data_IF_332136252686
#
_entry.id   IF_332136252686
#
_cell.length_a   1.000
_cell.length_b   1.000
_cell.length_c   1.000
_cell.angle_alpha   90.00
_cell.angle_beta   90.00
_cell.angle_gamma   90.00
#
_symmetry.space_group_name_H-M   'P 1'
#
loop_
_entity.id
_entity.type
_entity.pdbx_description
1 polymer ?
#
# COMPACT_ATOMS: atom_id res chain seq x y z
N UNK A 1 -7.58 -15.38 -32.35
CA UNK A 1 -5.91 -14.70 -32.05
C UNK A 1 -6.09 -13.92 -30.93
N UNK A 2 -5.37 -14.72 -29.73
CA UNK A 2 -5.05 -13.58 -28.16
C UNK A 2 -3.82 -12.82 -28.70
N UNK A 3 -4.16 -11.69 -28.79
CA UNK A 3 -3.32 -10.29 -28.51
C UNK A 3 -2.45 -10.55 -27.26
N UNK A 4 -1.39 -11.21 -26.88
CA UNK A 4 -0.95 -11.08 -25.62
C UNK A 4 -0.50 -9.56 -25.68
N UNK A 5 -1.18 -8.83 -25.20
CA UNK A 5 -0.75 -7.10 -24.40
C UNK A 5 0.63 -7.78 -23.42
N UNK A 6 1.70 -6.69 -24.05
CA UNK A 6 3.31 -6.85 -23.57
C UNK A 6 3.10 -5.65 -22.84
N UNK A 7 2.11 -5.18 -22.10
CA UNK A 7 1.48 -4.19 -20.93
C UNK A 7 2.40 -5.01 -19.60
N UNK A 8 3.44 -3.76 -18.87
CA UNK A 8 3.91 -4.03 -17.73
C UNK A 8 3.06 -4.31 -16.93
N UNK A 9 3.52 -5.35 -16.02
CA UNK A 9 2.01 -6.02 -15.11
C UNK A 9 1.67 -4.93 -13.87
N UNK A 10 1.13 -4.53 -13.76
CA UNK A 10 0.19 -3.95 -12.68
C UNK A 10 0.85 -4.58 -11.04
N UNK A 11 0.58 -2.86 -10.49
CA UNK A 11 1.07 -3.33 -8.92
C UNK A 11 0.35 -5.13 -8.31
N UNK A 12 -1.29 -4.75 -8.52
CA UNK A 12 -1.82 -5.57 -7.90
C UNK A 12 -1.51 -7.01 -8.66
N UNK A 13 -1.06 -7.41 -10.07
CA UNK A 13 -0.45 -8.48 -10.56
C UNK A 13 1.12 -8.74 -10.00
N UNK A 14 1.39 -8.22 -10.15
CA UNK A 14 3.00 -8.14 -9.17
C UNK A 14 3.43 -9.09 -7.78
N UNK A 15 1.57 -8.16 -6.99
CA UNK A 15 1.56 -8.48 -5.27
C UNK A 15 1.25 -9.98 -5.98
N UNK A 16 -0.15 -10.58 -6.41
CA UNK A 16 -0.03 -11.93 -6.78
C UNK A 16 1.10 -12.61 -7.28
N UNK A 17 1.03 -12.32 -8.16
CA UNK A 17 2.62 -13.44 -8.32
C UNK A 17 3.92 -13.79 -7.70
N UNK A 18 4.20 -12.24 -6.40
CA UNK A 18 4.98 -12.70 -5.01
C UNK A 18 4.15 -13.70 -4.42
N UNK A 19 2.69 -13.23 -4.22
CA UNK A 19 2.40 -14.45 -3.20
C UNK A 19 2.15 -16.48 -3.87
N UNK A 20 1.87 -15.95 -4.88
CA UNK A 20 1.61 -17.65 -5.35
C UNK A 20 3.36 -17.58 -5.60
N UNK A 21 4.49 -17.39 -5.16
CA UNK A 21 6.04 -17.57 -4.99
C UNK A 21 6.48 -17.77 -3.67
N UNK A 22 5.25 -17.65 -2.90
CA UNK A 22 5.93 -17.44 -1.01
C UNK A 22 5.84 -18.66 -1.09
N UNK A 23 7.07 -19.11 0.18
CA UNK A 23 7.58 -20.24 0.25
C UNK A 23 6.54 -21.17 1.56
N UNK A 24 5.44 -20.89 1.15
CA UNK A 24 4.44 -21.58 2.10
C UNK A 24 3.84 -22.89 1.44
N UNK A 25 4.59 -24.09 2.08
CA UNK A 25 4.50 -25.14 1.73
C UNK A 25 3.51 -25.53 2.78
N UNK A 26 2.15 -26.11 1.95
CA UNK A 26 1.47 -26.93 3.01
C UNK A 26 1.99 -28.10 3.82
N UNK A 27 1.74 -28.01 5.34
CA UNK A 27 2.33 -29.20 5.82
C UNK A 27 1.46 -30.53 5.42
N UNK A 28 1.89 -31.08 4.60
CA UNK A 28 1.83 -32.87 4.22
C UNK A 28 1.77 -33.59 5.60
N UNK A 29 1.11 -33.76 6.72
CA UNK A 29 1.25 -35.12 7.77
C UNK A 29 -0.16 -34.99 8.33
N UNK A 30 -0.89 -36.33 8.19
CA UNK A 30 -1.73 -36.36 8.94
C UNK A 30 -3.34 -36.06 8.43
N UNK A 31 -4.06 -37.20 7.76
CA UNK A 31 -5.44 -36.71 7.48
C UNK A 31 -6.54 -36.23 8.37
N UNK A 32 -6.95 -35.45 7.59
CA UNK A 32 -8.52 -34.87 7.63
C UNK A 32 -9.23 -33.74 6.72
N UNK A 33 -10.28 -34.36 6.65
CA UNK A 33 -11.21 -33.41 5.73
C UNK A 33 -11.47 -32.03 5.95
N UNK A 34 -11.94 -31.32 5.00
CA UNK A 34 -11.70 -29.73 4.84
C UNK A 34 -10.06 -29.07 5.22
N UNK A 35 -9.08 -29.55 4.33
CA UNK A 35 -7.82 -28.21 4.08
C UNK A 35 -8.57 -27.07 3.51
N UNK A 36 -9.38 -25.90 4.77
CA UNK A 36 -9.50 -24.87 4.11
C UNK A 36 -8.58 -24.10 2.81
N UNK A 37 -8.66 -23.70 2.14
CA UNK A 37 -7.56 -23.08 1.39
C UNK A 37 -7.17 -21.68 1.86
N UNK A 38 -5.94 -21.41 2.19
CA UNK A 38 -5.51 -20.21 2.83
C UNK A 38 -6.38 -18.99 1.94
N UNK A 39 -7.06 -18.09 1.99
CA UNK A 39 -7.86 -16.81 1.68
C UNK A 39 -6.68 -16.21 0.57
N UNK A 40 -6.69 -15.72 -0.38
CA UNK A 40 -5.65 -15.14 -1.12
C UNK A 40 -4.75 -13.91 -0.32
N UNK A 41 -6.08 -13.00 0.30
CA UNK A 41 -5.21 -11.86 1.05
C UNK A 41 -4.27 -12.42 1.99
N UNK A 42 -4.60 -13.39 2.66
CA UNK A 42 -3.18 -14.12 3.75
C UNK A 42 -1.93 -14.39 3.33
N UNK A 43 -2.26 -15.12 1.86
CA UNK A 43 -1.10 -14.97 1.53
C UNK A 43 -0.30 -13.58 0.88
N UNK A 44 -1.17 -12.74 0.43
CA UNK A 44 -0.36 -11.65 -0.24
C UNK A 44 0.07 -11.03 1.27
N UNK A 45 -0.56 -10.85 2.52
CA UNK A 45 0.14 -10.70 3.60
C UNK A 45 0.84 -11.17 4.36
N UNK A 46 1.10 -12.40 4.04
CA UNK A 46 2.71 -13.00 4.32
C UNK A 46 3.44 -12.91 3.19
N UNK A 47 3.39 -12.63 2.12
CA UNK A 47 4.66 -12.22 1.07
C UNK A 47 4.78 -10.73 1.48
N UNK A 48 3.76 -10.07 1.52
CA UNK A 48 4.41 -8.60 1.69
C UNK A 48 5.01 -8.45 3.38
N UNK A 49 4.48 -9.19 4.00
CA UNK A 49 5.40 -9.30 5.44
C UNK A 49 6.97 -9.10 5.52
N UNK A 50 7.58 -9.92 4.72
CA UNK A 50 8.67 -9.66 4.15
C UNK A 50 9.65 -8.66 3.20
N UNK A 51 8.38 -7.45 3.11
CA UNK A 51 8.81 -6.40 2.63
C UNK A 51 8.99 -5.10 4.00
N UNK A 52 8.83 -5.59 4.91
CA UNK A 52 9.16 -4.67 6.23
C UNK A 52 10.62 -4.77 6.60
N UNK A 53 10.66 -3.21 6.86
CA UNK A 53 11.80 -2.67 7.28
C UNK A 53 12.32 -2.59 8.75
N UNK A 54 10.91 -2.05 9.25
CA UNK A 54 11.03 -1.57 10.70
C UNK A 54 9.51 -1.90 11.15
N UNK A 55 9.74 -1.60 12.86
CA UNK A 55 8.43 -2.29 13.53
C UNK A 55 6.88 -0.68 13.11
N UNK A 56 7.74 0.22 12.41
CA UNK A 56 7.32 1.31 12.25
C UNK A 56 6.87 2.04 10.56
N UNK A 57 7.37 0.87 9.92
CA UNK A 57 7.48 1.05 8.37
C UNK A 57 6.06 0.43 8.44
N UNK A 58 5.26 1.39 7.37
CA UNK A 58 3.89 1.60 6.81
C UNK A 58 3.48 0.95 5.45
N UNK A 59 4.85 1.07 4.41
CA UNK A 59 5.00 0.47 2.86
C UNK A 59 4.08 -0.99 3.07
N UNK A 60 4.25 -2.08 3.72
CA UNK A 60 3.61 -3.24 3.78
C UNK A 60 2.31 -2.88 3.70
N UNK A 61 1.82 -2.33 5.16
CA UNK A 61 0.37 -2.01 5.06
C UNK A 61 -0.37 -1.37 4.45
N UNK A 62 0.11 -0.01 3.26
CA UNK A 62 -0.21 0.03 2.70
C UNK A 62 -0.99 -0.90 0.86
N UNK A 63 0.46 -1.61 0.65
CA UNK A 63 0.92 -2.02 0.10
C UNK A 63 -0.47 -3.96 -0.13
N UNK A 64 -1.02 -3.98 0.98
CA UNK A 64 -1.75 -4.67 1.34
C UNK A 64 -3.11 -4.20 1.23
N UNK A 65 -3.62 -3.06 1.49
CA UNK A 65 -4.49 -2.84 1.27
C UNK A 65 -4.57 -2.08 0.04
N UNK A 66 -3.83 -1.64 -0.95
CA UNK A 66 -3.76 -1.17 -2.04
C UNK A 66 -3.91 -2.88 -3.06
N UNK A 67 -3.54 -3.79 -2.61
CA UNK A 67 -3.27 -5.03 -3.70
C UNK A 67 -5.00 -6.05 -3.26
N UNK A 68 -5.40 -5.97 -1.96
CA UNK A 68 -6.89 -6.28 -1.64
C UNK A 68 -8.38 -5.54 -1.80
N UNK A 69 -8.02 -4.50 -2.33
CA UNK A 69 -9.08 -3.02 -1.82
C UNK A 69 -9.13 -2.72 -0.50
N UNK A 70 -9.13 -3.47 0.36
CA UNK A 70 -9.34 -3.71 1.91
C UNK A 70 -9.10 -2.23 2.40
N UNK A 71 -9.78 -1.62 2.99
CA UNK A 71 -8.92 -0.38 4.10
C UNK A 71 -8.72 -0.74 5.41
N UNK A 72 -7.50 -1.87 5.64
CA UNK A 72 -7.59 -2.69 6.73
C UNK A 72 -6.56 -1.73 7.81
N UNK A 73 -5.70 -0.85 7.25
CA UNK A 73 -4.36 -0.27 8.01
C UNK A 73 -5.36 1.32 7.47
N UNK A 74 -5.55 2.08 7.43
CA UNK A 74 -6.24 3.34 7.53
C UNK A 74 -5.27 4.65 8.06
N UNK A 75 -5.83 4.23 9.57
CA UNK A 75 -5.15 5.20 10.83
C UNK A 75 -3.78 4.99 11.24
N UNK A 76 -3.14 3.95 10.78
CA UNK A 76 -1.44 3.90 11.05
C UNK A 76 -0.82 4.42 9.59
N UNK A 77 -1.46 4.56 8.52
CA UNK A 77 -0.93 4.71 7.28
C UNK A 77 -1.00 6.19 7.15
N UNK A 78 -2.73 6.68 8.00
CA UNK A 78 -2.21 7.91 7.63
C UNK A 78 -1.51 8.57 8.57
N UNK A 79 -1.29 8.23 9.64
CA UNK A 79 -0.84 8.85 11.00
C UNK A 79 0.57 8.82 10.52
N UNK A 80 1.20 7.87 9.63
CA UNK A 80 2.65 7.75 8.98
C UNK A 80 2.91 9.04 8.24
N UNK A 81 1.98 9.22 6.87
CA UNK A 81 1.54 9.90 6.00
C UNK A 81 2.02 11.77 6.77
N UNK A 82 0.75 11.81 7.96
CA UNK A 82 0.67 12.93 8.27
C UNK A 82 1.66 13.22 9.07
N UNK A 83 2.73 12.23 9.76
CA UNK A 83 3.98 12.87 10.34
C UNK A 83 4.85 13.04 9.16
N UNK A 84 5.29 12.51 8.06
CA UNK A 84 5.96 12.59 6.99
C UNK A 84 5.86 13.75 6.40
N UNK A 85 4.54 14.52 6.19
CA UNK A 85 3.48 15.07 5.69
C UNK A 85 4.39 16.56 6.66
N UNK A 86 4.31 16.60 8.29
CA UNK A 86 3.83 17.35 8.78
C UNK A 86 5.58 18.10 9.39
N UNK A 87 6.61 17.02 8.88
CA UNK A 87 8.46 17.26 8.94
C UNK A 87 8.84 17.90 7.36
N UNK A 88 8.19 18.12 6.63
CA UNK A 88 8.23 18.68 5.56
C UNK A 88 8.50 20.05 5.35
N UNK A 89 9.27 20.84 4.88
CA UNK A 89 9.28 22.18 4.92
C UNK A 89 9.22 23.46 3.84
N UNK A 90 8.29 22.57 3.10
CA UNK A 90 7.83 23.67 2.05
C UNK A 90 6.87 24.22 2.46
N UNK A 91 6.86 25.66 1.95
CA UNK A 91 5.52 26.26 2.32
C UNK A 91 3.67 25.91 2.02
N UNK A 92 3.83 25.05 1.22
CA UNK A 92 2.83 24.61 0.65
C UNK A 92 2.03 23.91 2.06
N UNK A 93 2.87 23.06 2.79
CA UNK A 93 2.92 22.18 3.83
C UNK A 93 2.65 22.96 4.74
N UNK A 94 3.44 24.28 5.42
CA UNK A 94 3.26 24.95 6.16
C UNK A 94 2.18 25.74 6.58
N UNK A 95 1.97 26.23 5.00
CA UNK A 95 0.86 26.63 5.01
C UNK A 95 -0.72 26.14 5.26
N UNK A 96 -0.58 25.01 5.29
CA UNK A 96 -2.00 24.00 5.23
C UNK A 96 -1.71 23.17 6.20
N UNK A 97 -1.25 23.71 7.33
CA UNK A 97 -0.85 22.24 8.69
C UNK A 97 -1.91 21.82 9.11
N UNK A 98 -3.29 22.57 9.67
CA UNK A 98 -4.12 22.09 9.76
C UNK A 98 -5.10 21.60 9.43
N UNK A 99 -4.38 21.68 8.05
CA UNK A 99 -5.55 20.27 7.19
C UNK A 99 -4.43 19.47 7.08
N UNK A 100 -3.32 18.91 6.89
CA UNK A 100 -2.98 17.77 6.63
C UNK A 100 -3.22 16.09 7.34
N UNK A 101 -4.36 16.22 8.02
CA UNK A 101 -5.07 15.41 8.07
C UNK A 101 -5.06 14.91 7.16
N UNK A 102 -6.58 16.00 6.92
CA UNK A 102 -7.79 15.79 5.84
C UNK A 102 -6.72 15.44 4.28
N UNK A 103 -5.56 15.78 3.82
CA UNK A 103 -4.58 15.27 3.26
C UNK A 103 -4.36 14.05 2.96
N UNK A 104 -3.84 13.78 4.27
CA UNK A 104 -3.53 11.70 4.31
C UNK A 104 -4.79 11.44 3.77
N UNK A 105 -6.00 11.22 5.07
CA UNK A 105 -7.45 10.94 4.23
C UNK A 105 -7.26 10.97 2.64
N UNK A 106 -7.31 11.74 2.16
CA UNK A 106 -7.95 12.16 1.15
C UNK A 106 -6.55 11.15 -0.06
N UNK A 107 -4.84 11.25 0.15
CA UNK A 107 -4.12 10.57 -0.39
C UNK A 107 -4.38 9.09 -0.30
N UNK A 108 -4.71 8.34 0.70
CA UNK A 108 -4.98 6.99 1.19
C UNK A 108 -6.24 6.77 0.66
N UNK A 109 -7.68 7.82 0.46
CA UNK A 109 -8.60 6.76 -0.87
C UNK A 109 -8.05 7.40 -1.97
N UNK A 110 -7.15 7.96 -2.75
CA UNK A 110 -7.02 8.10 -4.19
C UNK A 110 -5.89 6.77 -4.20
N UNK A 111 -5.32 6.75 -3.24
CA UNK A 111 -4.19 5.25 -3.79
C UNK A 111 -5.22 3.81 -3.66
N UNK A 112 -6.42 3.56 -3.28
CA UNK A 112 -7.63 2.59 -2.86
C UNK A 112 -8.30 3.09 -4.28
N UNK A 113 -8.15 3.92 -5.33
CA UNK A 113 -8.73 3.88 -5.97
C UNK A 113 -10.24 4.46 -6.22
N UNK A 114 -10.81 5.27 -4.47
CA UNK A 114 -11.78 5.35 -4.20
C UNK A 114 -11.92 7.26 -4.70
N UNK A 115 -13.20 7.48 -4.60
CA UNK A 115 -13.15 9.35 -4.77
C UNK A 115 -12.37 10.05 -3.51
N UNK A 116 -11.46 11.01 -4.65
CA UNK A 116 -11.14 11.69 -4.02
C UNK A 116 -12.18 12.58 -2.79
N UNK A 117 -11.97 12.74 -1.72
CA UNK A 117 -13.00 14.01 -1.13
C UNK A 117 -12.74 15.18 -1.58
N UNK A 118 -13.88 16.44 -1.09
CA UNK A 118 -13.66 17.44 -1.72
C UNK A 118 -12.54 18.04 -0.61
N UNK A 119 -11.83 19.05 -1.25
CA UNK A 119 -11.56 20.08 -0.14
C UNK A 119 -12.22 20.72 0.96
N UNK A 120 -11.48 20.58 2.51
CA UNK A 120 -12.30 21.05 3.34
C UNK A 120 -12.23 22.78 3.07
N UNK A 121 -12.72 23.46 4.25
CA UNK A 121 -12.98 24.51 4.61
C UNK A 121 -11.52 25.75 4.23
N UNK A 122 -11.33 26.37 3.77
CA UNK A 122 -10.14 27.10 3.74
C UNK A 122 -8.78 26.54 3.68
N UNK A 123 -8.68 25.65 2.34
CA UNK A 123 -7.77 25.54 1.83
C UNK A 123 -8.20 26.09 0.32
N UNK A 124 -7.16 25.81 -0.27
CA UNK A 124 -7.61 26.74 -2.24
C UNK A 124 -6.90 25.17 -2.75
N UNK A 125 -8.10 25.40 -3.69
CA UNK A 125 -8.43 24.11 -4.36
C UNK A 125 -7.21 23.33 -5.22
N UNK A 126 -6.20 24.29 -5.98
CA UNK A 126 -4.95 23.65 -6.66
C UNK A 126 -4.23 23.19 -5.29
N UNK A 127 -3.95 24.09 -4.33
CA UNK A 127 -3.33 23.26 -3.17
C UNK A 127 -3.26 22.29 -2.68
N UNK A 128 -5.10 21.65 -2.32
CA UNK A 128 -5.69 20.62 -2.08
C UNK A 128 -5.01 19.58 -3.00
N UNK A 129 -4.97 19.98 -4.39
CA UNK A 129 -5.11 18.82 -5.21
C UNK A 129 -3.46 18.21 -5.49
N UNK A 130 -2.84 19.49 -5.38
CA UNK A 130 -1.27 19.34 -5.18
C UNK A 130 -0.60 18.44 -4.10
N UNK A 131 -1.10 18.71 -2.66
CA UNK A 131 -0.83 17.87 -1.20
C UNK A 131 -1.33 16.70 -1.07
N UNK A 132 -2.59 16.80 -1.92
CA UNK A 132 -3.06 14.92 -2.00
C UNK A 132 -2.19 14.33 -2.83
N UNK A 133 -2.09 14.63 -4.06
CA UNK A 133 -1.66 13.94 -5.38
C UNK A 133 0.41 13.78 -4.71
N UNK A 134 0.49 14.71 -4.25
CA UNK A 134 1.73 14.29 -3.67
C UNK A 134 2.09 13.48 -2.55
N UNK A 135 1.03 13.41 -1.53
CA UNK A 135 0.45 12.43 -0.19
C UNK A 135 0.40 11.40 -1.17
N UNK A 136 -0.67 11.23 -2.04
CA UNK A 136 -0.73 9.89 -3.01
C UNK A 136 0.53 9.07 -3.59
N UNK A 137 1.48 9.66 -3.87
CA UNK A 137 2.43 9.27 -4.68
C UNK A 137 3.61 8.75 -3.66
N UNK A 138 3.46 9.66 -2.35
CA UNK A 138 4.45 9.00 -1.15
C UNK A 138 4.30 7.69 -1.00
N UNK A 139 2.63 7.13 -0.81
CA UNK A 139 1.61 6.05 -0.32
C UNK A 139 2.40 4.96 -1.15
N UNK A 140 1.88 5.08 -2.77
CA UNK A 140 2.38 4.67 -3.90
C UNK A 140 4.01 4.15 -3.87
N UNK A 141 4.55 4.91 -3.45
CA UNK A 141 6.26 4.62 -3.42
C UNK A 141 6.58 3.71 -2.10
N UNK A 142 6.23 4.09 -0.83
CA UNK A 142 6.36 2.82 0.16
C UNK A 142 5.61 1.80 -0.08
N UNK A 143 4.88 1.33 -0.97
CA UNK A 143 3.85 0.13 -1.38
C UNK A 143 5.00 -0.17 -2.70
N UNK A 144 5.40 0.08 -3.32
CA UNK A 144 6.47 -0.57 -4.59
C UNK A 144 8.24 -0.85 -3.58
N UNK A 145 8.33 0.18 -2.97
CA UNK A 145 9.53 -0.29 -2.03
C UNK A 145 9.44 -1.80 -1.53
N UNK A 146 8.08 -1.18 -0.79
CA UNK A 146 7.92 -2.65 0.00
C UNK A 146 7.73 -4.10 -0.30
N UNK A 147 7.08 -4.23 -1.52
CA UNK A 147 6.92 -4.74 -2.84
C UNK A 147 8.68 -5.13 -2.88
N UNK A 148 8.80 -4.44 -3.65
CA UNK A 148 10.25 -5.00 -3.88
C UNK A 148 11.09 -5.23 -3.34
N UNK A 149 10.69 -4.96 -1.48
CA UNK A 149 12.28 -5.83 -0.73
C UNK A 149 11.55 -7.11 -0.62
N UNK A 150 10.26 -7.21 -0.18
CA UNK A 150 9.30 -8.78 -0.09
C UNK A 150 9.75 -9.60 -1.66
N UNK A 151 10.05 -8.63 -2.62
CA UNK A 151 10.63 -9.58 -3.68
C UNK A 151 12.24 -10.23 -3.76
N UNK A 152 13.12 -8.91 -3.13
CA UNK A 152 14.44 -9.64 -3.13
C UNK A 152 14.55 -10.56 -2.02
N UNK A 153 13.57 -10.35 -0.93
CA UNK A 153 14.46 -11.23 0.65
C UNK A 153 13.33 -12.57 -0.01
N UNK A 154 12.79 -12.94 -0.58
CA UNK A 154 11.74 -13.66 -0.71
C UNK A 154 12.45 -14.92 -1.78
N UNK A 155 13.48 -14.24 -2.75
CA UNK A 155 14.69 -14.93 -3.41
C UNK A 155 15.83 -15.32 -2.88
N UNK A 156 15.97 -14.66 -1.76
CA UNK A 156 17.49 -15.33 -0.58
C UNK A 156 17.26 -16.33 0.11
N UNK A 157 15.71 -16.80 0.82
CA UNK A 157 15.20 -17.75 1.52
C UNK A 157 14.41 -18.81 0.62
N UNK A 158 14.47 -18.73 -0.83
CA UNK A 158 14.25 -20.23 -2.16
C UNK A 158 15.99 -20.19 -2.26
#
# INVERSE_FOLDING_TARGET
MTTFDTSRPSFRERVYALAGRSTWREPTSGGTTHLRSIPADHMIAAALSFGRRSPGDVGPDIAIDMATGIAGHYGRVCAALGRALGADRSRLVRRNRAHIGHVSMAAYSMVLGRACPPAPEGIDEDEWRDLVAGGARVLEQLAEEALSLAARRARRVA
#
